data_IF_142339428670
#
_entry.id   IF_142339428670
#
_cell.length_a   1.000
_cell.length_b   1.000
_cell.length_c   1.000
_cell.angle_alpha   90.00
_cell.angle_beta   90.00
_cell.angle_gamma   90.00
#
_symmetry.space_group_name_H-M   'P 1'
#
loop_
_entity.id
_entity.type
_entity.pdbx_description
1 polymer ?
#
# COMPACT_ATOMS: atom_id res chain seq x y z
N UNK A 1 14.85 17.49 -6.01
CA UNK A 1 13.86 16.86 -5.25
C UNK A 1 12.57 17.21 -4.11
N UNK A 2 11.59 16.65 -4.25
CA UNK A 2 10.38 17.59 -3.89
C UNK A 2 10.54 18.74 -2.61
N UNK A 3 11.18 18.38 -1.42
CA UNK A 3 11.26 18.93 -0.33
C UNK A 3 12.28 20.18 -0.75
N UNK A 4 13.41 20.23 -1.55
CA UNK A 4 14.14 21.20 -2.26
C UNK A 4 13.72 22.10 -2.70
N UNK A 5 12.71 21.24 -4.23
CA UNK A 5 11.86 21.87 -4.91
C UNK A 5 10.67 23.13 -3.85
N UNK A 6 10.18 22.58 -3.08
CA UNK A 6 9.04 23.19 -2.07
C UNK A 6 10.10 24.65 -1.33
N UNK A 7 11.35 24.24 -0.87
CA UNK A 7 11.93 25.26 -0.01
C UNK A 7 12.73 26.18 -1.04
N UNK A 8 13.09 26.09 -2.34
CA UNK A 8 13.66 26.73 -3.67
C UNK A 8 12.08 27.56 -3.88
N UNK A 9 11.49 27.26 -3.90
CA UNK A 9 9.76 28.43 -4.37
C UNK A 9 9.56 29.41 -3.40
N UNK A 10 9.44 28.69 -2.08
CA UNK A 10 9.67 29.11 -0.75
C UNK A 10 10.68 30.52 -0.51
N UNK A 11 11.96 30.19 -0.53
CA UNK A 11 12.91 30.70 -0.30
C UNK A 11 13.60 31.89 -1.49
N UNK A 12 13.06 30.88 -2.49
CA UNK A 12 14.11 32.22 -3.68
C UNK A 12 14.66 30.98 -4.23
N UNK A 13 15.87 32.04 -5.53
CA UNK A 13 16.55 31.46 -6.15
C UNK A 13 18.38 31.26 -5.58
N UNK A 14 18.18 31.66 -4.16
CA UNK A 14 19.57 31.73 -3.90
C UNK A 14 19.90 30.18 -2.73
N UNK A 15 18.85 29.06 -3.18
CA UNK A 15 19.04 27.89 -2.03
C UNK A 15 20.21 27.06 -3.03
N UNK A 16 21.28 26.36 -2.14
CA UNK A 16 22.37 26.09 -2.95
C UNK A 16 22.50 24.84 -2.51
N UNK A 17 21.30 24.21 -2.25
CA UNK A 17 21.31 22.94 -2.28
C UNK A 17 21.06 21.99 -3.38
N UNK A 18 22.28 21.08 -4.48
CA UNK A 18 21.83 20.66 -5.54
C UNK A 18 21.08 19.67 -5.08
N UNK A 19 20.25 18.84 -6.21
CA UNK A 19 19.09 18.06 -6.05
C UNK A 19 19.61 16.96 -6.08
N UNK A 20 19.04 15.36 -4.76
CA UNK A 20 19.86 14.21 -4.68
C UNK A 20 19.32 13.36 -5.60
N UNK A 21 19.65 12.75 -6.55
CA UNK A 21 19.31 12.14 -8.23
C UNK A 21 19.78 10.73 -7.05
N UNK A 22 19.31 9.82 -6.48
CA UNK A 22 19.13 8.75 -6.35
C UNK A 22 18.42 7.97 -6.53
N UNK A 23 19.00 6.60 -7.63
CA UNK A 23 17.99 5.59 -7.78
C UNK A 23 17.15 4.63 -6.90
N UNK A 24 16.19 4.71 -6.33
CA UNK A 24 15.40 4.21 -5.71
C UNK A 24 14.91 2.76 -5.94
N UNK A 25 15.35 1.67 -5.45
CA UNK A 25 15.77 -0.01 -6.12
C UNK A 25 13.79 0.39 -5.27
N UNK A 26 13.61 -0.83 -7.05
CA UNK A 26 12.05 -1.06 -6.69
C UNK A 26 11.97 -2.10 -5.23
N UNK A 27 10.65 -1.49 -4.59
CA UNK A 27 10.09 -2.37 -3.90
C UNK A 27 10.84 -1.43 -2.30
N UNK A 28 11.23 -0.89 -1.96
CA UNK A 28 12.03 0.30 -1.04
C UNK A 28 10.99 -0.36 0.19
N UNK A 29 9.70 0.73 -0.11
CA UNK A 29 8.48 0.81 0.39
C UNK A 29 8.44 -0.50 1.47
N UNK A 30 8.63 -1.30 0.57
CA UNK A 30 7.88 -2.93 1.21
C UNK A 30 8.94 -3.39 2.23
N UNK A 31 10.13 -3.56 2.16
CA UNK A 31 11.04 -3.87 3.19
C UNK A 31 11.52 -3.19 3.68
N UNK A 32 10.74 -2.09 4.00
CA UNK A 32 11.29 -1.00 4.79
C UNK A 32 10.24 -0.96 5.58
N UNK A 33 9.16 -1.14 5.36
CA UNK A 33 7.92 -1.36 6.19
C UNK A 33 8.44 -2.49 7.05
N UNK A 34 8.49 -3.53 6.53
CA UNK A 34 8.82 -5.03 6.76
C UNK A 34 9.74 -5.04 7.93
N UNK A 35 10.64 -4.47 7.63
CA UNK A 35 11.98 -4.19 8.88
C UNK A 35 11.90 -3.63 9.80
N UNK A 36 11.17 -2.37 9.52
CA UNK A 36 11.07 -1.41 10.37
C UNK A 36 9.70 -2.14 11.96
N UNK A 37 8.68 -2.57 10.91
CA UNK A 37 7.72 -3.67 12.07
C UNK A 37 8.59 -4.58 12.53
N UNK A 38 9.43 -5.11 12.00
CA UNK A 38 10.43 -6.23 13.02
C UNK A 38 10.75 -5.61 13.73
N UNK A 39 11.80 -4.51 13.78
CA UNK A 39 12.38 -3.74 14.76
C UNK A 39 11.64 -3.55 16.11
N UNK A 40 10.74 -3.11 15.63
CA UNK A 40 9.75 -2.18 16.50
C UNK A 40 8.77 -3.31 17.44
N UNK A 41 8.64 -4.17 16.52
CA UNK A 41 7.99 -5.50 17.49
C UNK A 41 9.09 -5.96 18.48
N UNK A 42 10.12 -6.37 17.95
CA UNK A 42 11.21 -6.99 18.88
C UNK A 42 11.71 -5.68 20.30
N UNK A 43 11.85 -4.84 20.03
CA UNK A 43 11.64 -3.43 20.98
C UNK A 43 10.71 -3.71 21.82
N UNK A 44 9.44 -3.44 21.41
CA UNK A 44 8.08 -3.58 22.51
C UNK A 44 8.47 -5.01 22.97
N UNK A 45 8.95 -5.77 22.92
CA UNK A 45 9.01 -7.46 23.27
C UNK A 45 7.54 -7.96 23.01
N UNK A 46 7.29 -7.86 22.02
CA UNK A 46 6.08 -8.51 21.17
C UNK A 46 6.15 -9.67 20.34
N UNK A 47 7.33 -9.61 20.03
CA UNK A 47 8.09 -10.46 19.31
C UNK A 47 9.63 -11.05 19.53
N UNK A 48 10.40 -12.31 19.67
CA UNK A 48 11.31 -12.37 20.21
C UNK A 48 12.09 -12.42 18.81
N UNK A 49 13.67 -11.84 18.60
CA UNK A 49 14.58 -11.78 17.20
C UNK A 49 14.38 -13.11 17.30
N UNK A 50 14.53 -13.27 15.98
CA UNK A 50 15.01 -14.68 15.03
C UNK A 50 16.82 -14.31 14.97
N UNK A 51 16.96 -15.59 15.46
CA UNK A 51 18.45 -15.81 15.54
C UNK A 51 19.12 -16.51 14.05
N UNK A 52 18.20 -16.31 12.95
CA UNK A 52 18.50 -17.13 11.60
C UNK A 52 18.43 -15.80 10.90
N UNK A 53 19.78 -16.04 10.25
CA UNK A 53 19.98 -14.96 9.52
C UNK A 53 19.60 -14.96 7.97
N UNK A 54 19.22 -16.20 7.59
CA UNK A 54 19.00 -16.62 6.66
C UNK A 54 17.57 -16.67 6.36
N UNK A 55 16.91 -16.73 6.95
CA UNK A 55 15.28 -17.27 6.98
C UNK A 55 14.96 -15.77 7.67
N UNK A 56 15.56 -14.69 8.32
CA UNK A 56 15.37 -13.32 8.14
C UNK A 56 15.38 -12.68 6.79
N UNK A 57 16.69 -13.19 6.26
CA UNK A 57 16.79 -12.49 4.67
C UNK A 57 15.79 -12.89 3.32
N UNK A 58 14.92 -14.00 4.06
CA UNK A 58 14.16 -14.57 3.19
C UNK A 58 12.59 -13.96 3.64
N UNK A 59 12.50 -13.67 4.58
CA UNK A 59 11.22 -12.76 5.03
C UNK A 59 11.07 -11.36 4.57
N UNK A 60 12.33 -10.87 4.35
CA UNK A 60 12.53 -9.42 3.85
C UNK A 60 12.31 -9.90 2.43
N UNK A 61 12.71 -10.62 1.72
CA UNK A 61 13.47 -10.72 0.40
C UNK A 61 12.23 -11.90 -0.31
N UNK A 62 11.11 -11.71 0.43
CA UNK A 62 10.23 -12.83 -0.38
C UNK A 62 9.85 -12.58 -1.37
N UNK A 63 9.83 -12.81 -2.40
CA UNK A 63 9.44 -12.48 -3.91
C UNK A 63 8.30 -12.13 -3.98
N UNK A 64 7.06 -13.17 -3.81
CA UNK A 64 5.80 -12.93 -4.13
C UNK A 64 5.25 -11.75 -3.63
N UNK A 65 5.64 -11.33 -3.07
CA UNK A 65 5.03 -9.48 -2.40
C UNK A 65 5.82 -8.90 -2.34
N UNK A 66 7.33 -8.51 -2.62
CA UNK A 66 8.32 -7.80 -2.40
C UNK A 66 8.03 -6.45 -3.61
N UNK A 67 6.97 -6.80 -4.52
CA UNK A 67 7.32 -5.24 -5.25
C UNK A 67 5.53 -4.98 -5.49
N UNK A 68 4.47 -5.80 -5.00
CA UNK A 68 3.28 -5.24 -5.03
C UNK A 68 2.12 -6.27 -4.77
N UNK A 69 2.84 -7.19 -3.27
CA UNK A 69 2.00 -7.77 -2.85
C UNK A 69 1.88 -7.16 -1.25
N UNK A 70 0.84 -7.63 -0.45
CA UNK A 70 0.73 -7.25 0.69
C UNK A 70 2.06 -7.02 1.82
N UNK A 71 1.51 -6.00 2.61
CA UNK A 71 2.82 -5.49 2.89
C UNK A 71 2.54 -6.75 4.57
N UNK A 72 3.24 -7.66 4.69
CA UNK A 72 3.47 -8.41 5.43
C UNK A 72 4.22 -8.49 7.10
N UNK A 73 3.64 -8.65 8.21
CA UNK A 73 4.21 -9.03 9.25
C UNK A 73 5.04 -10.13 9.75
N UNK A 74 6.02 -9.96 10.27
CA UNK A 74 6.59 -10.91 11.19
C UNK A 74 5.88 -11.87 11.84
N UNK A 75 5.42 -11.34 12.90
CA UNK A 75 4.45 -12.91 13.92
C UNK A 75 3.87 -13.66 12.93
N UNK A 76 3.06 -12.68 11.78
CA UNK A 76 2.55 -14.30 10.77
C UNK A 76 3.20 -14.38 9.73
N UNK A 77 4.47 -14.29 8.85
CA UNK A 77 5.12 -14.91 7.53
C UNK A 77 6.45 -15.38 8.60
N UNK A 78 7.00 -14.77 8.99
CA UNK A 78 8.41 -15.80 9.25
C UNK A 78 8.15 -17.08 10.48
N UNK A 79 7.55 -17.29 11.01
CA UNK A 79 7.27 -18.29 11.41
C UNK A 79 6.81 -19.62 10.57
N UNK A 80 6.23 -19.25 9.49
CA UNK A 80 5.83 -20.28 8.21
C UNK A 80 7.18 -20.66 7.53
N UNK A 81 8.81 -19.81 7.58
CA UNK A 81 10.04 -20.44 6.65
C UNK A 81 10.39 -21.31 7.57
N UNK A 82 10.06 -21.73 9.16
CA UNK A 82 10.69 -22.50 10.19
C UNK A 82 9.91 -24.26 9.60
N UNK A 83 8.28 -24.03 8.96
CA UNK A 83 7.93 -25.66 9.09
C UNK A 83 7.89 -26.03 7.47
N UNK A 84 7.73 -27.25 8.08
CA UNK A 84 8.34 -28.04 6.52
C UNK A 84 6.76 -27.76 5.33
N UNK A 85 7.40 -27.32 3.96
CA UNK A 85 6.02 -27.13 3.65
C UNK A 85 5.90 -28.98 2.35
N UNK A 86 5.03 -29.03 3.06
CA UNK A 86 4.70 -30.29 2.27
C UNK A 86 3.56 -30.22 0.66
N UNK A 87 3.90 -30.91 -0.10
CA UNK A 87 2.95 -30.45 -1.20
C UNK A 87 1.62 -31.11 -1.11
N UNK A 88 0.70 -30.06 -1.39
CA UNK A 88 -0.87 -30.26 -1.13
C UNK A 88 -1.34 -29.93 -2.65
N UNK A 89 -1.72 -30.70 -3.79
CA UNK A 89 -2.72 -30.13 -4.78
C UNK A 89 -3.67 -29.22 -4.85
N UNK A 90 -4.73 -29.42 -3.89
CA UNK A 90 -5.44 -28.54 -3.66
C UNK A 90 -4.95 -26.96 -3.04
N UNK A 91 -4.23 -27.41 -1.84
CA UNK A 91 -3.63 -25.46 -2.12
C UNK A 91 -2.68 -25.06 -3.09
N UNK A 92 -2.12 -25.64 -3.90
CA UNK A 92 -1.57 -25.26 -5.30
C UNK A 92 -3.26 -24.74 -6.31
N UNK A 93 -3.96 -25.84 -6.33
CA UNK A 93 -4.96 -25.44 -7.54
C UNK A 93 -5.39 -24.29 -6.72
N UNK A 94 -5.75 -23.61 -5.29
CA UNK A 94 -6.55 -22.43 -4.97
C UNK A 94 -5.46 -21.35 -5.33
N UNK A 95 -4.37 -21.60 -4.81
CA UNK A 95 -3.12 -20.33 -5.26
C UNK A 95 -3.29 -20.08 -6.96
N UNK A 96 -3.18 -20.98 -7.87
CA UNK A 96 -3.38 -21.20 -9.08
C UNK A 96 -4.54 -20.49 -9.32
N UNK A 97 -5.85 -20.84 -9.00
CA UNK A 97 -6.71 -20.04 -9.91
C UNK A 97 -7.14 -18.18 -9.03
N UNK A 98 -6.36 -18.12 -8.21
CA UNK A 98 -6.63 -16.81 -7.53
C UNK A 98 -5.94 -15.57 -8.06
N UNK A 99 -4.34 -16.57 -8.74
CA UNK A 99 -3.06 -16.02 -9.68
C UNK A 99 -4.22 -15.67 -11.02
N UNK A 100 -5.10 -16.71 -11.80
CA UNK A 100 -5.61 -16.41 -12.50
C UNK A 100 -6.58 -15.26 -12.56
N UNK A 101 -7.28 -15.05 -11.40
CA UNK A 101 -7.95 -14.16 -11.63
C UNK A 101 -7.29 -12.80 -11.25
N UNK A 102 -6.44 -12.77 -10.69
CA UNK A 102 -5.58 -11.86 -10.51
C UNK A 102 -4.85 -11.07 -11.79
N UNK A 103 -4.48 -12.06 -12.79
CA UNK A 103 -4.27 -12.12 -13.80
C UNK A 103 -5.33 -11.40 -15.52
N UNK A 104 -6.26 -12.10 -14.77
CA UNK A 104 -7.73 -11.31 -15.83
C UNK A 104 -8.11 -9.86 -15.05
N UNK A 105 -8.10 -9.65 -13.58
CA UNK A 105 -8.24 -8.09 -13.46
C UNK A 105 -7.15 -7.28 -13.76
N UNK A 106 -5.57 -7.57 -13.78
CA UNK A 106 -4.85 -6.83 -14.29
C UNK A 106 -4.77 -6.64 -15.91
N UNK A 107 -4.78 -7.65 -17.01
CA UNK A 107 -4.70 -7.64 -18.08
C UNK A 107 -5.52 -7.52 -19.05
N UNK A 108 -6.73 -7.93 -18.72
CA UNK A 108 -7.76 -7.91 -19.14
C UNK A 108 -8.82 -6.72 -18.74
N UNK A 109 -8.73 -5.87 -17.58
CA UNK A 109 -9.50 -5.01 -17.10
C UNK A 109 -8.97 -3.92 -16.89
N UNK A 110 -7.61 -3.71 -16.17
CA UNK A 110 -6.94 -2.36 -15.70
C UNK A 110 -6.20 -2.01 -17.04
N UNK A 111 -5.19 -3.38 -17.63
CA UNK A 111 -4.43 -2.59 -18.51
C UNK A 111 -4.99 -2.10 -20.45
N UNK A 112 -6.55 -2.68 -20.03
CA UNK A 112 -7.00 -2.40 -21.54
C UNK A 112 -7.92 -0.55 -21.05
N UNK A 113 -8.50 -0.55 -19.78
CA UNK A 113 -9.14 0.80 -19.00
C UNK A 113 -7.75 1.76 -19.13
N UNK A 114 -6.37 1.45 -19.07
CA UNK A 114 -5.44 2.69 -18.70
C UNK A 114 -5.35 3.70 -19.92
N UNK A 115 -5.46 2.69 -21.27
CA UNK A 115 -4.76 3.74 -22.47
C UNK A 115 -6.32 4.77 -22.48
N UNK A 116 -7.39 4.56 -22.02
CA UNK A 116 -8.87 5.32 -22.25
C UNK A 116 -8.55 6.51 -21.35
N UNK A 117 -8.64 6.22 -20.13
CA UNK A 117 -8.22 7.00 -19.06
C UNK A 117 -6.96 7.80 -19.35
N UNK A 118 -5.46 7.79 -19.71
CA UNK A 118 -4.99 8.49 -19.96
C UNK A 118 -5.09 9.17 -21.15
N UNK A 119 -5.70 8.86 -22.22
CA UNK A 119 -5.98 9.92 -23.13
C UNK A 119 -6.91 10.82 -22.73
N UNK A 120 -7.66 10.78 -21.73
CA UNK A 120 -8.80 11.90 -21.42
C UNK A 120 -7.70 12.94 -20.02
N UNK A 121 -6.84 12.29 -19.42
CA UNK A 121 -6.09 12.80 -18.13
C UNK A 121 -4.90 13.63 -18.62
N UNK A 122 -4.16 13.23 -19.95
CA UNK A 122 -3.25 14.02 -20.57
C UNK A 122 -3.64 15.34 -21.44
N UNK A 123 -4.90 15.57 -21.80
CA UNK A 123 -5.70 16.29 -22.67
C UNK A 123 -6.83 16.96 -22.33
N UNK A 124 -7.00 16.94 -20.69
CA UNK A 124 -8.71 17.27 -20.16
C UNK A 124 -9.38 18.28 -20.59
N UNK A 125 -8.11 19.28 -20.76
CA UNK A 125 -9.57 20.69 -21.54
C UNK A 125 -9.58 20.33 -23.13
N UNK A 126 -9.24 19.51 -23.82
CA UNK A 126 -10.00 18.72 -25.19
C UNK A 126 -11.43 17.90 -24.98
N UNK A 127 -11.86 17.49 -23.57
CA UNK A 127 -12.92 16.87 -23.65
C UNK A 127 -13.64 17.69 -22.50
N UNK A 128 -14.93 17.42 -23.26
CA UNK A 128 -16.29 17.71 -22.11
C UNK A 128 -16.53 17.04 -20.90
N UNK A 129 -16.93 17.79 -19.73
CA UNK A 129 -17.30 17.71 -18.71
C UNK A 129 -17.94 16.08 -18.52
N UNK A 130 -18.97 15.81 -18.93
CA UNK A 130 -18.99 14.20 -18.68
C UNK A 130 -17.98 13.24 -19.51
N UNK A 131 -16.99 13.40 -20.41
CA UNK A 131 -16.30 11.96 -20.62
C UNK A 131 -15.30 12.37 -19.24
N UNK A 132 -14.73 13.55 -18.60
CA UNK A 132 -13.90 14.10 -17.88
C UNK A 132 -14.67 12.66 -16.53
N UNK A 133 -15.57 13.11 -16.46
CA UNK A 133 -16.59 12.12 -14.78
C UNK A 133 -16.40 10.65 -15.41
N UNK A 134 -16.61 10.50 -16.56
CA UNK A 134 -16.54 8.90 -17.43
C UNK A 134 -14.78 8.54 -17.05
N UNK A 135 -14.03 9.20 -17.18
CA UNK A 135 -12.70 8.64 -17.17
C UNK A 135 -12.44 9.01 -15.98
N UNK A 136 -12.56 9.33 -14.65
CA UNK A 136 -12.59 9.19 -13.09
C UNK A 136 -12.99 8.13 -12.97
N UNK A 137 -14.19 7.78 -13.19
CA UNK A 137 -15.19 6.59 -13.04
C UNK A 137 -14.21 5.23 -13.42
N UNK A 138 -14.27 5.38 -14.71
CA UNK A 138 -12.79 4.43 -15.03
C UNK A 138 -11.86 4.21 -14.48
N UNK A 139 -11.08 5.75 -14.50
CA UNK A 139 -9.62 5.11 -13.14
C UNK A 139 -9.76 4.25 -11.93
N UNK A 140 -11.05 4.93 -11.73
CA UNK A 140 -11.25 4.19 -10.20
C UNK A 140 -11.44 2.43 -10.20
N UNK A 141 -11.86 2.19 -11.65
CA UNK A 141 -12.02 0.75 -11.44
C UNK A 141 -10.28 0.17 -11.99
N UNK A 142 -9.69 1.52 -12.95
CA UNK A 142 -8.34 0.62 -13.48
C UNK A 142 -7.75 0.37 -12.15
N UNK A 143 -7.42 1.85 -11.16
CA UNK A 143 -6.60 1.36 -10.20
C UNK A 143 -6.71 0.11 -8.89
N UNK A 144 -8.25 0.11 -8.68
CA UNK A 144 -8.30 -1.24 -8.11
C UNK A 144 -8.11 -2.17 -8.38
N UNK A 145 -8.79 -2.70 -10.22
CA UNK A 145 -8.45 -4.03 -10.73
C UNK A 145 -6.60 -3.94 -10.94
N UNK A 146 -5.58 -2.90 -11.74
CA UNK A 146 -4.40 -2.88 -10.73
C UNK A 146 -4.07 -3.51 -10.27
N UNK A 147 -4.35 -2.90 -8.90
CA UNK A 147 -3.17 -3.44 -7.47
C UNK A 147 -4.11 -4.18 -6.99
N UNK A 148 -4.99 -4.73 -6.99
CA UNK A 148 -5.72 -5.89 -6.06
C UNK A 148 -5.55 -7.01 -7.28
N UNK A 149 -5.24 -6.88 -8.68
CA UNK A 149 -4.95 -7.75 -9.64
C UNK A 149 -3.73 -8.56 -8.74
N UNK A 150 -2.49 -7.26 -8.92
CA UNK A 150 -1.10 -7.71 -8.16
C UNK A 150 -1.56 -8.18 -6.87
N UNK A 151 -1.89 -7.78 -6.13
CA UNK A 151 -2.62 -8.33 -4.61
C UNK A 151 -2.77 -10.21 -4.87
N UNK A 152 -3.59 -10.10 -6.05
CA UNK A 152 -4.25 -11.83 -5.87
C UNK A 152 -3.12 -12.77 -6.66
N UNK A 153 -2.29 -12.10 -7.61
CA UNK A 153 -1.33 -12.90 -8.32
C UNK A 153 -0.11 -13.28 -7.19
N UNK A 154 0.42 -12.26 -6.11
CA UNK A 154 1.28 -12.17 -5.15
C UNK A 154 0.88 -13.27 -3.90
N UNK A 155 -0.74 -13.42 -3.49
CA UNK A 155 -1.32 -14.00 -2.45
C UNK A 155 -1.27 -15.78 -3.08
N UNK A 156 -1.62 -16.05 -4.38
CA UNK A 156 -1.46 -17.09 -5.27
C UNK A 156 -0.48 -17.70 -5.28
N UNK A 157 0.84 -16.76 -5.73
CA UNK A 157 2.24 -17.84 -5.95
C UNK A 157 2.69 -17.90 -4.42
N UNK A 158 2.26 -17.26 -3.19
CA UNK A 158 2.87 -17.55 -2.73
C UNK A 158 2.23 -18.62 -1.57
N UNK A 159 0.80 -19.07 -1.49
CA UNK A 159 -0.05 -20.30 -1.71
C UNK A 159 0.35 -20.98 -2.39
N UNK A 160 0.82 -21.06 -3.47
CA UNK A 160 1.22 -22.01 -4.24
C UNK A 160 2.32 -22.85 -3.80
N UNK A 161 3.52 -22.24 -3.24
CA UNK A 161 5.06 -22.23 -2.91
C UNK A 161 4.35 -22.64 -0.91
N UNK A 162 3.39 -22.67 -0.23
CA UNK A 162 2.70 -23.06 0.76
C UNK A 162 2.90 -21.94 1.77
N UNK A 163 2.84 -20.86 1.31
CA UNK A 163 3.14 -19.48 2.57
C UNK A 163 1.49 -18.78 2.55
N UNK A 164 0.88 -18.56 3.02
CA UNK A 164 -0.50 -17.93 3.58
C UNK A 164 0.25 -16.28 3.68
N UNK A 165 -0.18 -15.72 2.91
CA UNK A 165 -0.27 -14.10 2.69
C UNK A 165 -1.74 -13.55 3.02
N UNK A 166 -1.56 -12.48 4.18
CA UNK A 166 -2.89 -11.73 4.42
C UNK A 166 -3.37 -10.77 3.26
N UNK A 167 -4.83 -11.07 2.61
CA UNK A 167 -5.54 -9.94 1.85
C UNK A 167 -5.12 -8.28 2.29
N UNK A 168 -5.34 -8.09 0.75
CA UNK A 168 -5.03 -6.76 0.32
C UNK A 168 -6.45 -5.86 0.24
N UNK A 169 -7.10 -6.41 -0.38
CA UNK A 169 -8.36 -5.71 -0.54
C UNK A 169 -9.67 -6.89 -0.32
N UNK A 170 -10.60 -6.33 0.02
CA UNK A 170 -11.84 -6.79 0.35
C UNK A 170 -13.38 -6.23 -0.55
N UNK A 171 -13.82 -5.94 -1.53
CA UNK A 171 -14.54 -5.41 -2.30
C UNK A 171 -14.96 -3.83 -1.40
N UNK A 172 -14.34 -2.96 -1.76
CA UNK A 172 -14.05 -2.07 -1.34
C UNK A 172 -14.93 -0.48 -2.01
N UNK A 173 -15.57 -1.35 -2.97
CA UNK A 173 -16.48 -0.24 -3.38
C UNK A 173 -18.19 -0.42 -3.12
N UNK A 174 -17.91 -1.53 -2.57
CA UNK A 174 -19.32 -1.77 -1.95
C UNK A 174 -19.43 -1.56 -0.31
N UNK A 175 -18.54 -0.57 0.18
CA UNK A 175 -18.52 0.62 1.31
C UNK A 175 -19.94 1.07 1.55
N UNK A 176 -20.21 1.41 2.72
CA UNK A 176 -21.06 2.27 2.71
C UNK A 176 -20.93 3.48 3.64
N UNK A 177 -19.26 3.06 4.53
CA UNK A 177 -18.80 4.41 4.73
C UNK A 177 -17.48 4.60 4.06
N UNK A 178 -16.59 5.72 3.92
CA UNK A 178 -15.47 5.88 4.12
C UNK A 178 -14.48 5.98 5.29
N UNK A 179 -14.85 4.95 5.98
CA UNK A 179 -14.46 3.91 7.32
C UNK A 179 -14.13 3.09 7.10
N UNK A 180 -15.28 2.28 6.68
CA UNK A 180 -15.31 0.73 5.69
C UNK A 180 -14.72 0.81 4.85
N UNK A 181 -14.82 1.71 3.71
CA UNK A 181 -13.58 2.00 2.37
C UNK A 181 -12.45 1.29 2.78
N UNK A 182 -12.04 2.24 3.87
CA UNK A 182 -10.55 2.25 4.42
C UNK A 182 -10.25 0.88 5.15
N UNK A 183 -11.11 0.31 5.85
CA UNK A 183 -11.09 -1.22 6.37
C UNK A 183 -11.04 -2.71 4.93
N UNK A 184 -11.59 -2.10 3.90
CA UNK A 184 -11.56 -3.24 2.80
C UNK A 184 -10.43 -2.95 1.96
N UNK A 185 -10.06 -1.22 1.65
CA UNK A 185 -8.82 -1.06 0.34
C UNK A 185 -7.11 -1.06 0.99
N UNK A 186 -6.24 -1.74 0.62
CA UNK A 186 -4.87 -1.71 1.02
C UNK A 186 -5.01 -2.18 2.27
N UNK A 187 -5.93 -3.20 2.89
CA UNK A 187 -5.85 -3.47 4.63
C UNK A 187 -4.39 -3.81 5.04
N UNK A 188 -3.66 -4.34 4.47
CA UNK A 188 -1.64 -4.24 4.52
C UNK A 188 -1.54 -2.90 5.41
N UNK A 189 -1.37 -2.34 4.54
CA UNK A 189 -1.01 -0.69 4.99
C UNK A 189 -1.66 0.29 5.48
N UNK A 190 -2.91 0.17 5.88
CA UNK A 190 -3.66 0.83 6.90
C UNK A 190 -4.14 -0.23 7.90
N UNK A 191 -3.75 -1.29 7.97
CA UNK A 191 -3.33 -1.88 9.62
C UNK A 191 -1.67 -1.93 9.70
N UNK A 192 -1.07 -1.56 9.06
CA UNK A 192 0.63 -1.17 9.62
C UNK A 192 0.65 0.27 9.70
N UNK A 193 0.01 1.52 9.30
CA UNK A 193 -0.23 2.47 9.51
C UNK A 193 -1.28 2.34 11.36
N UNK A 194 -2.16 2.26 11.13
CA UNK A 194 -2.94 1.80 12.64
C UNK A 194 -1.56 1.22 13.70
N UNK A 195 -1.06 0.39 13.21
CA UNK A 195 -0.20 -0.34 14.79
C UNK A 195 0.60 0.18 14.61
N UNK A 196 1.49 1.09 13.92
CA UNK A 196 2.61 1.59 13.81
C UNK A 196 2.71 2.85 14.14
N UNK A 197 1.76 3.60 13.68
CA UNK A 197 1.91 5.13 13.65
C UNK A 197 0.56 5.32 14.79
N UNK A 198 -0.70 5.19 14.38
CA UNK A 198 -2.01 5.69 14.92
C UNK A 198 -1.86 5.09 16.31
N UNK A 199 -1.51 4.18 16.68
CA UNK A 199 -2.14 3.22 18.24
C UNK A 199 -1.00 4.37 19.13
N UNK A 200 0.23 4.18 18.85
CA UNK A 200 1.43 5.09 19.39
C UNK A 200 0.96 6.60 19.66
N UNK A 201 0.26 7.07 19.02
CA UNK A 201 0.07 8.39 19.30
C UNK A 201 -1.53 9.16 20.06
N UNK A 202 -1.68 7.54 20.65
CA UNK A 202 -2.88 7.18 21.89
C UNK A 202 -4.23 7.18 21.32
N UNK A 203 -4.17 6.82 19.82
CA UNK A 203 -5.56 5.69 19.24
C UNK A 203 -6.48 6.58 19.44
N UNK A 204 -7.62 5.25 20.23
CA UNK A 204 -8.73 6.21 20.03
C UNK A 204 -9.10 6.82 21.72
N UNK A 205 -7.64 6.49 22.58
CA UNK A 205 -7.54 6.71 24.31
C UNK A 205 -7.67 8.33 24.65
N UNK A 206 -7.82 9.18 23.52
CA UNK A 206 -7.10 10.47 23.65
C UNK A 206 -8.84 11.45 23.56
N UNK A 207 -8.87 12.84 23.92
CA UNK A 207 -9.48 13.66 23.47
C UNK A 207 -10.10 13.75 22.15
N UNK A 208 -10.93 13.62 21.49
CA UNK A 208 -11.85 13.83 20.39
C UNK A 208 -10.90 14.55 19.30
N UNK A 209 -10.35 16.17 20.33
CA UNK A 209 -9.84 16.54 19.08
C UNK A 209 -8.31 15.86 18.93
N UNK A 210 -8.03 15.58 19.95
CA UNK A 210 -6.09 14.70 19.25
C UNK A 210 -6.58 13.71 18.61
N UNK A 211 -7.81 12.69 18.59
CA UNK A 211 -8.45 11.72 17.65
C UNK A 211 -8.31 11.99 16.88
N UNK A 212 -8.62 13.38 16.12
CA UNK A 212 -8.90 13.77 15.23
C UNK A 212 -8.15 14.00 14.15
N UNK A 213 -6.78 14.78 15.06
CA UNK A 213 -5.56 15.20 15.16
C UNK A 213 -4.72 13.78 14.62
N UNK A 214 -4.93 13.18 15.47
CA UNK A 214 -4.33 11.64 15.02
C UNK A 214 -4.57 10.55 13.66
N UNK A 215 -5.66 10.90 13.20
CA UNK A 215 -6.05 10.24 12.25
C UNK A 215 -5.89 11.05 10.73
N UNK A 216 -5.54 12.72 10.85
CA UNK A 216 -5.24 13.00 9.58
C UNK A 216 -3.89 13.33 9.36
N UNK A 217 -2.89 13.36 10.70
CA UNK A 217 -1.66 13.17 10.44
C UNK A 217 -1.02 11.49 9.63
N UNK A 218 -1.76 10.65 10.24
CA UNK A 218 -1.39 9.44 9.81
C UNK A 218 -2.11 9.36 7.73
N UNK A 219 -3.14 9.94 7.97
CA UNK A 219 -3.29 10.24 6.39
C UNK A 219 -2.40 10.83 6.01
N UNK A 220 -2.15 12.38 6.51
CA UNK A 220 -1.15 12.86 5.44
C UNK A 220 0.08 12.19 5.26
N UNK A 221 0.77 11.20 6.55
CA UNK A 221 2.05 10.38 6.21
C UNK A 221 1.96 9.31 5.26
N UNK A 222 0.40 9.05 4.93
CA UNK A 222 -0.12 7.90 4.36
C UNK A 222 0.02 9.01 2.82
N UNK A 223 -0.32 10.05 2.51
CA UNK A 223 -0.29 10.68 1.20
C UNK A 223 1.10 10.76 0.66
N UNK A 224 1.77 11.01 1.72
CA UNK A 224 3.78 11.67 1.59
C UNK A 224 3.64 9.77 1.52
N UNK A 225 3.84 9.41 1.67
CA UNK A 225 4.43 7.86 1.42
C UNK A 225 3.89 8.18 0.19
N UNK A 226 2.60 7.54 -0.23
CA UNK A 226 2.27 7.37 -2.33
C UNK A 226 2.91 8.03 -2.94
N UNK A 227 3.67 9.36 -2.94
CA UNK A 227 4.75 10.18 -3.23
C UNK A 227 5.02 11.17 -2.83
N UNK A 228 6.19 12.16 -3.21
CA UNK A 228 6.43 13.36 -2.88
C UNK A 228 5.99 14.44 -3.87
N UNK A 229 4.81 14.50 -3.93
CA UNK A 229 4.07 15.79 -4.77
C UNK A 229 2.62 16.37 -3.79
N UNK A 230 2.75 17.25 -3.72
CA UNK A 230 1.47 18.35 -3.61
C UNK A 230 0.13 17.35 -3.35
N UNK A 231 0.09 16.85 -4.81
CA UNK A 231 -1.00 16.20 -5.24
C UNK A 231 -1.21 14.92 -4.00
N UNK A 232 -0.60 14.23 -3.60
CA UNK A 232 -0.43 13.33 -2.79
C UNK A 232 -0.69 13.70 -1.29
N UNK A 233 -0.33 15.07 -1.15
CA UNK A 233 -0.57 15.97 0.30
C UNK A 233 -1.97 15.84 0.62
N UNK A 234 -2.75 16.70 -0.50
CA UNK A 234 -3.73 17.36 -0.82
C UNK A 234 -4.88 15.67 -0.55
N UNK A 235 -4.54 15.30 -1.36
CA UNK A 235 -5.14 13.44 -0.94
C UNK A 235 -5.45 12.97 0.62
N UNK A 236 -3.87 12.81 0.75
CA UNK A 236 -4.11 12.45 2.59
C UNK A 236 -4.94 13.73 3.04
N UNK A 237 -4.37 14.82 3.18
CA UNK A 237 -5.20 16.15 3.78
C UNK A 237 -6.98 15.66 3.50
N UNK A 238 -7.41 15.38 2.64
CA UNK A 238 -8.66 15.07 1.80
C UNK A 238 -9.40 13.96 2.46
N UNK A 239 -8.87 13.05 2.50
CA UNK A 239 -9.18 11.56 3.48
C UNK A 239 -9.33 11.92 4.98
N UNK A 240 -8.44 12.25 5.45
CA UNK A 240 -8.28 12.77 6.95
C UNK A 240 -9.36 13.39 6.88
N UNK A 241 -9.76 14.36 6.72
CA UNK A 241 -10.86 15.36 6.95
C UNK A 241 -12.60 14.17 6.85
N UNK A 242 -12.42 13.41 5.32
CA UNK A 242 -13.29 12.74 5.52
C UNK A 242 -14.05 11.86 6.54
N UNK A 243 -12.66 11.23 7.36
CA UNK A 243 -12.82 10.15 7.97
C UNK A 243 -13.25 11.09 9.88
N UNK A 244 -12.70 12.32 9.81
CA UNK A 244 -13.01 13.18 10.78
C UNK A 244 -15.26 14.04 10.92
N UNK A 245 -15.31 13.89 9.49
CA UNK A 245 -16.63 14.18 9.03
C UNK A 245 -17.56 13.03 9.21
#
# INVERSE_FOLDING_TARGET
NFLNGTLRDLFGAGWPIADLDVLLPMGISFYTFQTLSYTIDVYRRQLEPTRDLGRFALYVTFFPQLVAGPIERAPALLPQFFREVRFDAARVTRGLKQMLWGFFKKLVIADRVAPIVDQVYNHPADHDGITVIFATALFALQIYCDFSGYSDIAIGAARVLGFDLMENFRTPYRSASIREFWSRWHISLSTWFRDYLYIPLGGNRVLKWRWYFNLFVVFLISGLWHGANWTFVLWGALHGAYLVL
#
